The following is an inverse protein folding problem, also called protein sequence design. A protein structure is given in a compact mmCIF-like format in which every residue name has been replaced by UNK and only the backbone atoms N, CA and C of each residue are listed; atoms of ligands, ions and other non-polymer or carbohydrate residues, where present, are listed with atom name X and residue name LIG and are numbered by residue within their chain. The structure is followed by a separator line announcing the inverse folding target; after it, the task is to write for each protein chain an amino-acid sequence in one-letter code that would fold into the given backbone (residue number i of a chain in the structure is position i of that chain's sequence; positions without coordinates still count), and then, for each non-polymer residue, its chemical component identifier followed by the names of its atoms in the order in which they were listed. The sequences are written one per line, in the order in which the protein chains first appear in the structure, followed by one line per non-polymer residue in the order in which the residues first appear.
data_IF_434050763265
#
_entry.id   IF_434050763265
#
_cell.length_a   1.000
_cell.length_b   1.000
_cell.length_c   1.000
_cell.angle_alpha   90.00
_cell.angle_beta   90.00
_cell.angle_gamma   90.00
#
_symmetry.space_group_name_H-M   'P 1'
#
loop_
_entity.id
_entity.type
_entity.pdbx_description
1 polymer ?
#
# COMPACT_ATOMS: atom_id res chain seq x y z
N UNK A 1 -8.75 10.32 -16.82
CA UNK A 1 -9.07 10.99 -15.22
C UNK A 1 -7.71 10.79 -14.69
N UNK A 2 -7.17 11.55 -13.84
CA UNK A 2 -5.88 11.11 -13.13
C UNK A 2 -6.27 11.42 -11.59
N UNK A 3 -5.76 10.36 -10.86
CA UNK A 3 -6.05 9.80 -9.40
C UNK A 3 -4.57 10.57 -8.40
N UNK A 4 -4.30 11.52 -8.01
CA UNK A 4 -3.28 11.71 -7.19
C UNK A 4 -3.60 10.83 -5.60
N UNK A 5 -2.46 10.29 -5.14
CA UNK A 5 -2.41 9.67 -4.00
C UNK A 5 -1.34 9.74 -3.51
N UNK A 6 -0.90 10.48 -1.90
CA UNK A 6 0.06 11.03 -1.17
C UNK A 6 1.31 9.42 -1.08
N UNK A 7 2.45 9.67 -1.19
CA UNK A 7 3.38 9.03 -0.38
C UNK A 7 2.85 8.74 1.06
N UNK A 8 2.36 7.32 1.36
CA UNK A 8 2.17 7.18 2.78
C UNK A 8 3.47 7.03 3.79
N UNK A 9 4.66 6.76 3.35
CA UNK A 9 5.74 6.37 3.94
C UNK A 9 6.22 7.50 4.74
N UNK A 10 6.30 7.04 6.31
CA UNK A 10 7.10 7.97 7.25
C UNK A 10 8.30 7.51 7.73
N UNK A 11 9.09 6.09 7.29
CA UNK A 11 10.20 6.05 7.05
C UNK A 11 10.33 4.74 6.11
N UNK A 12 11.59 5.02 5.80
CA UNK A 12 11.95 4.03 4.67
C UNK A 12 13.29 3.43 4.66
N UNK A 13 13.34 2.02 4.93
CA UNK A 13 14.32 1.14 5.09
C UNK A 13 15.10 0.34 4.08
N UNK A 14 13.96 -0.04 2.99
CA UNK A 14 14.60 -0.71 1.45
C UNK A 14 13.27 -0.22 0.67
N UNK A 15 13.50 -0.16 -0.44
CA UNK A 15 12.62 -0.05 -1.47
C UNK A 15 12.24 -0.71 -2.52
N UNK A 16 13.04 -2.04 -2.37
CA UNK A 16 12.51 -3.01 -2.87
C UNK A 16 11.80 -3.86 -2.63
N UNK A 17 10.81 -3.99 -3.97
CA UNK A 17 9.44 -4.66 -4.05
C UNK A 17 8.18 -3.37 -3.61
N UNK A 18 8.67 -2.21 -2.88
CA UNK A 18 7.54 -1.49 -3.00
C UNK A 18 5.98 -1.21 -3.90
N UNK A 19 6.57 -0.82 -5.17
CA UNK A 19 6.02 -1.51 -6.31
C UNK A 19 5.35 -2.35 -6.68
N UNK A 20 5.70 -3.75 -6.30
CA UNK A 20 5.07 -5.08 -6.27
C UNK A 20 4.20 -4.75 -5.20
N UNK A 21 4.47 -4.42 -4.19
CA UNK A 21 3.06 -4.47 -3.36
C UNK A 21 2.01 -3.64 -3.86
N UNK A 22 2.22 -2.43 -3.72
CA UNK A 22 1.64 -1.11 -4.72
C UNK A 22 0.21 -2.26 -5.90
N UNK A 23 1.00 -2.56 -6.87
CA UNK A 23 0.42 -3.23 -7.81
C UNK A 23 -0.80 -4.81 -7.76
N UNK A 24 -0.12 -5.14 -6.28
CA UNK A 24 -0.93 -6.20 -6.01
C UNK A 24 -2.07 -6.04 -5.24
N UNK A 25 -2.17 -4.95 -4.46
CA UNK A 25 -3.10 -4.70 -3.48
C UNK A 25 -4.02 -3.44 -4.34
N UNK A 26 -3.57 -2.60 -5.28
CA UNK A 26 -4.19 -2.19 -6.06
C UNK A 26 -4.44 -2.60 -7.57
N UNK A 27 -4.13 -3.80 -7.54
CA UNK A 27 -4.78 -4.29 -8.77
C UNK A 27 -6.00 -5.45 -8.25
N UNK A 28 -6.21 -6.15 -6.94
CA UNK A 28 -6.95 -6.25 -6.31
C UNK A 28 -8.30 -5.74 -6.04
N UNK A 29 -7.85 -4.31 -5.48
CA UNK A 29 -8.86 -3.75 -5.38
C UNK A 29 -9.67 -3.54 -6.55
N UNK A 30 -9.03 -2.80 -7.73
CA UNK A 30 -9.18 -2.78 -9.14
C UNK A 30 -10.36 -4.09 -9.62
N UNK A 31 -9.74 -5.05 -9.53
CA UNK A 31 -10.35 -6.28 -9.73
C UNK A 31 -12.02 -6.46 -9.32
N UNK A 32 -11.56 -6.41 -8.17
CA UNK A 32 -13.18 -5.88 -7.57
C UNK A 32 -14.07 -4.98 -7.51
N UNK A 33 -13.44 -4.14 -8.21
CA UNK A 33 -14.70 -3.15 -8.54
C UNK A 33 -14.25 -2.02 -8.08
N UNK A 34 -13.51 -1.54 -7.04
CA UNK A 34 -13.35 -0.72 -5.75
C UNK A 34 -12.69 0.67 -7.01
N UNK A 35 -13.16 1.88 -6.42
CA UNK A 35 -12.91 2.97 -7.40
C UNK A 35 -11.45 2.99 -7.44
N UNK A 36 -10.79 3.72 -8.56
CA UNK A 36 -9.93 3.61 -9.11
C UNK A 36 -8.42 5.19 -7.58
N UNK A 37 -9.52 5.69 -7.04
CA UNK A 37 -8.71 6.44 -5.86
C UNK A 37 -8.72 5.69 -4.44
N UNK A 38 -9.43 4.89 -4.64
CA UNK A 38 -9.42 4.01 -3.36
C UNK A 38 -8.46 2.78 -3.73
N UNK A 39 -8.24 1.66 -4.20
CA UNK A 39 -7.55 1.30 -5.02
C UNK A 39 -6.31 1.65 -5.03
N UNK A 40 -5.66 2.95 -5.47
CA UNK A 40 -4.54 3.69 -5.58
C UNK A 40 -4.01 4.21 -4.13
N UNK A 41 -5.01 4.34 -3.21
CA UNK A 41 -4.95 4.65 -1.72
C UNK A 41 -4.46 3.55 -0.92
N UNK A 42 -5.05 2.04 -1.02
CA UNK A 42 -4.40 0.84 -0.52
C UNK A 42 -3.28 0.54 -1.02
N UNK A 43 -2.73 0.38 -2.65
CA UNK A 43 -1.88 0.78 -2.92
C UNK A 43 -0.65 1.34 -2.21
N UNK A 44 -0.64 2.92 -1.94
CA UNK A 44 0.35 3.56 -1.53
C UNK A 44 0.61 2.98 0.30
N UNK A 45 -0.70 2.50 0.63
CA UNK A 45 -0.60 1.59 2.64
C UNK A 45 0.19 0.72 2.04
N UNK A 46 0.02 -0.54 1.21
CA UNK A 46 1.17 -1.56 1.01
C UNK A 46 2.55 -0.78 0.69
N UNK A 47 2.77 0.23 -0.20
CA UNK A 47 4.06 0.51 -0.28
C UNK A 47 5.01 1.12 0.67
N UNK A 48 3.98 1.71 1.92
CA UNK A 48 4.17 2.38 2.86
C UNK A 48 4.64 1.09 3.60
N UNK A 49 4.23 0.20 4.43
CA UNK A 49 4.66 -0.88 4.86
C UNK A 49 5.75 -1.64 4.39
N UNK A 50 5.92 -1.65 2.96
CA UNK A 50 6.67 -2.71 2.13
C UNK A 50 8.01 -2.15 2.32
N UNK A 51 8.39 -0.85 2.35
CA UNK A 51 9.21 0.09 2.51
C UNK A 51 10.13 -0.12 4.06
N UNK A 52 9.83 -0.66 5.04
CA UNK A 52 9.86 -0.72 6.50
C UNK A 52 10.40 -2.17 6.25
N UNK A 53 10.12 -3.07 5.34
CA UNK A 53 10.66 -4.43 5.28
C UNK A 53 11.76 -4.80 4.31
N UNK A 54 13.06 -5.73 4.79
CA UNK A 54 14.37 -5.26 4.07
C UNK A 54 13.88 -6.20 2.73
N UNK A 55 14.13 -6.02 1.73
CA UNK A 55 13.34 -7.38 0.58
C UNK A 55 12.28 -7.35 0.85
N UNK A 56 11.67 -8.61 0.07
CA UNK A 56 10.47 -9.57 0.68
C UNK A 56 11.11 -10.32 1.45
N UNK A 57 11.32 -9.89 2.57
CA UNK A 57 11.76 -10.79 3.88
C UNK A 57 10.40 -11.30 4.22
N UNK A 58 9.21 -10.40 4.49
CA UNK A 58 7.98 -11.02 5.36
C UNK A 58 6.59 -10.14 4.72
N UNK A 59 6.11 -11.00 3.97
CA UNK A 59 5.15 -10.27 3.43
C UNK A 59 3.87 -9.39 4.07
N UNK A 60 3.47 -8.59 3.77
CA UNK A 60 2.51 -7.47 4.56
C UNK A 60 1.29 -7.84 4.83
N UNK A 61 1.58 -7.63 6.21
CA UNK A 61 0.86 -8.45 7.18
C UNK A 61 -0.81 -7.80 7.37
N UNK A 62 -1.74 -8.50 7.04
CA UNK A 62 -3.59 -7.62 6.52
C UNK A 62 -4.05 -7.00 8.12
N UNK A 63 -3.47 -7.36 8.94
CA UNK A 63 -3.89 -7.00 10.46
C UNK A 63 -2.79 -5.66 10.99
N UNK A 64 -1.70 -5.46 10.48
CA UNK A 64 -1.07 -4.43 10.16
C UNK A 64 -1.43 -3.53 9.14
N UNK A 65 -2.03 -3.77 8.08
CA UNK A 65 -2.56 -2.76 6.94
C UNK A 65 -4.45 -2.38 7.62
N UNK A 66 -4.85 -3.16 7.97
CA UNK A 66 -5.80 -2.69 8.53
C UNK A 66 -5.92 -1.86 9.65
N UNK A 67 -5.23 -1.67 10.15
CA UNK A 67 -4.56 -0.51 11.59
C UNK A 67 -3.98 0.65 11.01
N UNK A 68 -2.77 0.60 9.95
CA UNK A 68 -2.46 1.64 9.20
C UNK A 68 -3.39 2.05 8.53
N UNK A 69 -4.73 1.59 7.90
CA UNK A 69 -5.63 2.24 6.99
C UNK A 69 -6.54 2.96 7.96
N UNK A 70 -6.67 2.50 9.37
CA UNK A 70 -7.82 2.91 10.64
C UNK A 70 -7.36 4.14 10.58
N UNK A 71 -5.72 4.05 11.01
CA UNK A 71 -4.79 5.08 11.64
C UNK A 71 -4.48 6.39 10.61
N UNK A 72 -5.04 6.12 9.48
CA UNK A 72 -4.88 7.57 8.35
C UNK A 72 -6.40 7.76 7.95
N UNK A 73 -7.56 7.26 8.62
CA UNK A 73 -8.91 7.57 8.00
C UNK A 73 -9.14 8.24 9.61
N UNK A 74 -8.65 7.90 10.53
CA UNK A 74 -9.02 9.02 12.02
C UNK A 74 -8.72 10.07 11.52
#
# INVERSE_FOLDING_TARGET
MFHNVPALATRVIDRIGAGDAFLSLAGICLAKGLDAQVAAFIGSVAAAMDVQIVCNREPINPVGLNKYVTTLLK
#
